data_IF_761242187699
#
_entry.id   IF_761242187699
#
_cell.length_a   1.000
_cell.length_b   1.000
_cell.length_c   1.000
_cell.angle_alpha   90.00
_cell.angle_beta   90.00
_cell.angle_gamma   90.00
#
_symmetry.space_group_name_H-M   'P 1'
#
loop_
_entity.id
_entity.type
_entity.pdbx_description
1 polymer ?
#
# COMPACT_ATOMS: atom_id res chain seq x y z
N UNK A 1 -3.14 -14.89 5.32
CA UNK A 1 -3.67 -13.29 4.51
C UNK A 1 -4.26 -12.89 5.81
N UNK A 2 -4.65 -12.10 5.64
CA UNK A 2 -5.61 -11.08 6.62
C UNK A 2 -6.53 -10.63 5.56
N UNK A 3 -7.86 -11.26 5.78
CA UNK A 3 -9.35 -10.94 5.98
C UNK A 3 -9.92 -9.54 5.39
N UNK A 4 -9.39 -9.00 6.08
CA UNK A 4 -9.74 -7.36 6.08
C UNK A 4 -9.04 -6.58 4.89
N UNK A 5 -7.88 -7.13 3.99
CA UNK A 5 -6.92 -6.90 3.04
C UNK A 5 -7.49 -7.58 1.47
N UNK A 6 -8.98 -6.27 1.75
CA UNK A 6 -10.00 -7.05 0.11
C UNK A 6 -9.96 -5.74 -0.66
N UNK A 7 -9.71 -6.20 -1.67
CA UNK A 7 -9.85 -5.39 -3.05
C UNK A 7 -8.73 -4.50 -3.51
N UNK A 8 -7.44 -5.57 -3.64
CA UNK A 8 -5.90 -5.21 -4.21
C UNK A 8 -6.41 -4.37 -5.48
N UNK A 9 -5.81 -3.47 -5.64
CA UNK A 9 -6.49 -2.46 -6.48
C UNK A 9 -5.28 -1.90 -7.61
N UNK A 10 -3.94 -1.29 -7.59
CA UNK A 10 -3.16 -1.22 -8.54
C UNK A 10 -1.49 -1.82 -8.00
N UNK A 11 -0.92 -2.13 -8.66
CA UNK A 11 -0.21 -3.35 -8.86
C UNK A 11 1.05 -2.47 -9.47
N UNK A 12 2.02 -2.29 -9.22
CA UNK A 12 3.42 -2.34 -9.50
C UNK A 12 5.12 -3.27 -8.83
N UNK A 13 5.93 -3.39 -10.34
CA UNK A 13 6.84 -3.95 -10.09
C UNK A 13 7.92 -3.46 -9.26
N UNK A 14 8.96 -3.45 -8.73
CA UNK A 14 10.24 -2.96 -8.05
C UNK A 14 11.49 -3.67 -9.20
N UNK A 15 12.51 -3.23 -8.61
CA UNK A 15 13.74 -3.81 -9.61
C UNK A 15 14.03 -5.23 -9.54
N UNK A 16 13.51 -5.68 -8.51
CA UNK A 16 13.83 -7.14 -8.31
C UNK A 16 12.35 -7.65 -9.00
N UNK A 17 11.28 -7.39 -9.42
CA UNK A 17 10.44 -7.65 -10.14
C UNK A 17 9.40 -8.72 -8.95
N UNK A 18 9.66 -8.19 -7.98
CA UNK A 18 8.89 -8.19 -7.13
C UNK A 18 7.58 -7.31 -6.93
N UNK A 19 6.77 -7.65 -6.25
CA UNK A 19 5.10 -6.61 -6.18
C UNK A 19 4.65 -5.37 -4.90
N UNK A 20 4.85 -4.37 -5.19
CA UNK A 20 3.64 -3.94 -4.42
C UNK A 20 2.83 -3.38 -4.58
N UNK A 21 1.82 -3.50 -4.00
CA UNK A 21 0.46 -3.28 -4.46
C UNK A 21 -0.41 -2.47 -3.49
N UNK A 22 -1.52 -1.28 -3.89
CA UNK A 22 -2.59 -1.26 -2.99
C UNK A 22 -3.77 -1.54 -2.81
N UNK A 23 -4.26 -1.75 -1.65
CA UNK A 23 -5.94 -2.54 -1.34
C UNK A 23 -6.78 -1.53 -1.08
N UNK A 24 -7.23 -0.90 -2.25
CA UNK A 24 -7.57 0.45 -1.55
C UNK A 24 -9.27 -0.11 -0.70
N UNK A 25 -9.97 -0.46 -0.52
CA UNK A 25 -11.22 -1.07 0.31
C UNK A 25 -10.63 -1.78 1.33
N UNK A 26 -9.76 -1.96 1.24
CA UNK A 26 -8.85 -3.12 2.92
C UNK A 26 -8.47 -1.52 3.77
N UNK A 27 -7.71 -0.92 2.61
CA UNK A 27 -6.81 0.01 3.69
C UNK A 27 -5.80 -0.51 3.96
N UNK A 28 -5.38 -0.94 3.39
CA UNK A 28 -3.55 -1.75 2.85
C UNK A 28 -2.79 -1.21 1.97
N UNK A 29 -1.18 -0.50 2.11
CA UNK A 29 -0.27 -1.29 1.26
C UNK A 29 0.25 -2.58 1.36
N UNK A 30 0.88 -3.49 0.42
CA UNK A 30 1.70 -4.93 0.54
C UNK A 30 2.64 -4.90 -0.35
N UNK A 31 3.12 -5.65 0.17
CA UNK A 31 4.39 -6.36 -1.13
C UNK A 31 4.17 -7.78 -0.86
N UNK A 32 4.63 -8.17 -2.16
CA UNK A 32 4.20 -9.57 -2.68
C UNK A 32 5.66 -9.70 -2.70
N UNK A 33 6.84 -10.95 -2.40
CA UNK A 33 7.88 -11.69 -2.98
C UNK A 33 7.55 -12.58 -3.82
N UNK A 34 7.58 -12.18 -5.14
CA UNK A 34 7.77 -13.70 -6.08
C UNK A 34 8.40 -14.87 -6.02
N UNK A 35 9.67 -15.10 -5.34
CA UNK A 35 10.02 -16.21 -4.87
C UNK A 35 9.65 -17.10 -3.94
N UNK A 36 9.35 -16.15 -2.62
CA UNK A 36 8.48 -17.06 -1.74
C UNK A 36 7.52 -17.21 -1.72
N UNK A 37 6.42 -16.56 -2.61
CA UNK A 37 5.21 -16.13 -2.56
C UNK A 37 4.48 -15.54 -0.83
N UNK A 38 5.96 -15.35 -0.31
CA UNK A 38 4.79 -14.00 1.09
C UNK A 38 4.34 -13.16 0.10
N UNK A 39 3.32 -12.73 1.37
CA UNK A 39 2.80 -11.10 1.10
C UNK A 39 3.09 -10.90 3.03
N UNK A 40 3.37 -9.42 2.48
CA UNK A 40 3.39 -8.17 3.83
C UNK A 40 2.62 -7.66 3.64
N UNK A 41 1.66 -7.00 4.35
CA UNK A 41 0.45 -6.04 4.61
C UNK A 41 0.96 -4.81 5.83
N UNK A 42 0.64 -3.70 5.18
CA UNK A 42 0.87 -2.19 6.63
C UNK A 42 -0.60 -2.28 6.00
N UNK A 43 -1.24 -1.93 7.06
CA UNK A 43 -2.78 -0.81 7.42
C UNK A 43 -2.16 0.68 7.43
N UNK A 44 -3.19 1.28 6.25
CA UNK A 44 -2.86 2.39 6.10
C UNK A 44 -3.69 3.45 7.23
N UNK A 45 -3.47 4.65 7.19
CA UNK A 45 -4.04 5.29 8.51
C UNK A 45 -5.65 5.77 7.84
N UNK A 46 -6.53 5.59 9.14
CA UNK A 46 -7.87 6.04 9.17
C UNK A 46 -7.66 7.42 9.52
N UNK A 47 -9.16 7.90 8.79
CA UNK A 47 -9.08 9.21 8.40
C UNK A 47 -10.50 9.60 9.14
N UNK A 48 -10.66 10.84 9.89
CA UNK A 48 -12.45 10.77 10.09
C UNK A 48 -12.87 11.61 9.30
N UNK A 49 -14.63 11.26 8.73
CA UNK A 49 -15.05 12.19 8.32
C UNK A 49 -15.34 11.71 6.94
N UNK A 50 -14.30 11.02 6.32
CA UNK A 50 -14.61 10.54 5.46
C UNK A 50 -15.68 10.35 4.74
N UNK A 51 -16.25 10.14 3.66
CA UNK A 51 -17.75 9.43 2.56
C UNK A 51 -17.97 8.61 2.64
N UNK A 52 -17.07 7.13 3.03
CA UNK A 52 -16.81 6.43 2.83
C UNK A 52 -15.88 5.64 4.03
N UNK A 53 -16.48 5.16 5.07
CA UNK A 53 -15.48 4.83 5.94
C UNK A 53 -14.33 5.42 6.67
N UNK A 54 -13.91 5.16 7.60
CA UNK A 54 -12.92 5.85 8.20
C UNK A 54 -11.14 5.60 7.72
N UNK A 55 -11.47 5.46 6.09
CA UNK A 55 -9.73 4.99 5.45
C UNK A 55 -9.28 5.60 4.50
N UNK A 56 -8.27 5.96 4.43
CA UNK A 56 -7.35 6.78 3.59
C UNK A 56 -7.41 6.41 2.09
N UNK A 57 -7.72 5.17 1.68
CA UNK A 57 -7.98 4.62 0.48
C UNK A 57 -6.75 4.44 -0.12
N UNK A 58 -5.80 3.67 0.22
CA UNK A 58 -4.33 3.77 -0.60
C UNK A 58 -4.54 3.25 -2.37
N UNK A 59 -4.09 3.96 -2.96
CA UNK A 59 -5.00 3.55 -4.81
C UNK A 59 -4.10 3.56 -5.93
N UNK A 60 -3.18 4.78 -6.32
CA UNK A 60 -2.29 4.66 -7.27
C UNK A 60 -1.16 4.63 -6.40
N UNK A 61 -0.17 3.85 -7.25
CA UNK A 61 1.25 3.27 -6.50
C UNK A 61 2.21 3.58 -7.71
N UNK A 62 3.84 4.23 -7.37
CA UNK A 62 4.64 4.36 -7.94
C UNK A 62 6.39 3.80 -7.44
N UNK A 63 6.97 3.33 -7.59
CA UNK A 63 8.40 2.20 -7.24
C UNK A 63 8.81 3.92 -7.67
N UNK A 64 9.89 4.43 -6.82
CA UNK A 64 11.25 5.29 -6.69
C UNK A 64 12.34 4.19 -7.40
N UNK A 65 13.53 5.02 -7.80
CA UNK A 65 15.01 4.05 -8.31
C UNK A 65 15.80 3.89 -6.85
N UNK A 66 15.38 3.65 -5.76
CA UNK A 66 15.47 2.93 -4.62
C UNK A 66 14.34 1.78 -4.03
N UNK A 67 13.65 1.06 -5.08
CA UNK A 67 12.73 0.35 -4.87
C UNK A 67 11.45 0.77 -3.58
N UNK A 68 11.65 1.98 -3.55
CA UNK A 68 10.86 2.71 -2.15
C UNK A 68 9.00 2.83 -2.88
N UNK A 69 8.19 2.58 -2.45
CA UNK A 69 6.97 2.52 -3.06
C UNK A 69 6.26 3.62 -2.38
N UNK A 70 5.58 4.41 -3.22
CA UNK A 70 4.96 6.01 -3.52
C UNK A 70 3.35 5.80 -3.52
N UNK A 71 2.66 6.21 -2.61
CA UNK A 71 1.18 5.95 -2.77
C UNK A 71 0.03 7.21 -2.80
N UNK A 72 -0.48 7.49 -3.85
CA UNK A 72 -1.35 8.16 -3.40
C UNK A 72 -2.61 8.01 -2.48
N UNK A 73 -2.53 8.49 -1.59
CA UNK A 73 -4.32 8.26 -0.53
C UNK A 73 -5.06 8.81 -0.60
N UNK A 74 -5.88 8.27 -1.27
CA UNK A 74 -7.03 8.97 -1.85
C UNK A 74 -7.92 9.81 -1.74
N UNK A 75 -8.42 9.03 0.03
CA UNK A 75 -9.68 9.91 0.53
C UNK A 75 -8.70 10.94 1.40
N UNK A 76 -7.56 11.43 1.29
CA UNK A 76 -6.90 12.20 1.90
C UNK A 76 -6.08 13.44 0.90
N UNK A 77 -5.43 14.38 1.26
CA UNK A 77 -4.46 15.15 0.86
C UNK A 77 -3.09 15.27 0.93
N UNK A 78 -2.50 13.93 1.37
CA UNK A 78 -1.37 13.40 1.57
C UNK A 78 -1.00 12.10 0.30
N UNK A 79 0.31 11.89 0.20
CA UNK A 79 1.05 10.91 -0.30
C UNK A 79 1.93 10.48 1.03
N UNK A 80 1.69 9.02 1.01
CA UNK A 80 2.07 8.21 1.64
C UNK A 80 3.59 7.34 1.07
N UNK A 81 4.60 7.03 1.86
CA UNK A 81 5.52 5.66 1.37
C UNK A 81 5.73 4.70 2.58
N UNK A 82 6.22 3.72 2.08
CA UNK A 82 6.36 2.33 3.20
C UNK A 82 7.95 2.55 3.24
N UNK A 83 8.32 2.37 4.20
CA UNK A 83 10.17 1.73 4.37
C UNK A 83 10.12 0.91 4.11
N UNK A 84 10.58 0.40 3.41
CA UNK A 84 11.36 -1.21 2.86
C UNK A 84 11.93 -2.19 3.59
N UNK A 85 12.41 -1.77 5.04
CA UNK A 85 13.69 -2.23 6.00
C UNK A 85 12.66 -2.34 6.86
N UNK A 86 11.94 -1.45 7.64
CA UNK A 86 10.70 -1.77 8.46
C UNK A 86 9.83 -2.12 8.16
N UNK A 87 8.93 -1.64 7.63
CA UNK A 87 7.97 -2.16 6.52
C UNK A 87 6.54 -1.61 7.61
N UNK A 88 6.99 0.09 7.76
CA UNK A 88 6.16 0.94 8.56
C UNK A 88 5.97 2.15 7.77
N UNK A 89 4.47 2.93 7.42
CA UNK A 89 3.97 3.49 6.98
C UNK A 89 4.40 5.38 7.26
N UNK A 90 4.89 5.90 6.57
CA UNK A 90 5.32 7.52 6.68
C UNK A 90 4.18 8.25 5.43
N UNK A 91 3.84 9.31 6.30
CA UNK A 91 2.96 9.97 5.32
C UNK A 91 3.11 11.17 5.90
#
# INVERSE_FOLDING_TARGET
PDERAADPHTLVFDSQGDIWFTVQQGNFIGKFWKETGEVRLVESMSVEGARRGSSSRPYGIVVDSQDRPWIALFNTNHIGTVDPETFELET
#
